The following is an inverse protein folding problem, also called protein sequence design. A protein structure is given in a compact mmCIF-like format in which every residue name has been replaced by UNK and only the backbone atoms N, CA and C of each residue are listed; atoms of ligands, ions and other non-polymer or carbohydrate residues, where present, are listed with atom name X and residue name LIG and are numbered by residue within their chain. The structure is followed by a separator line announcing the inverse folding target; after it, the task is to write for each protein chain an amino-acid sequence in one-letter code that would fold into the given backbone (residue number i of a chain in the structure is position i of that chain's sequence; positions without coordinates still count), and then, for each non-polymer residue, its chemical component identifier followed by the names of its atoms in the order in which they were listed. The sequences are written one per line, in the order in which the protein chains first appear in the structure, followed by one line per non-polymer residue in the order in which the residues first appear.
data_IF_164901047701
#
_entry.id   IF_164901047701
#
_cell.length_a   1.000
_cell.length_b   1.000
_cell.length_c   1.000
_cell.angle_alpha   90.00
_cell.angle_beta   90.00
_cell.angle_gamma   90.00
#
_symmetry.space_group_name_H-M   'P 1'
#
loop_
_entity.id
_entity.type
_entity.pdbx_description
1 polymer ?
2 non-polymer ?
3 non-polymer ?
4 non-polymer ?
5 non-polymer ?
6 water ?
#
# COMPACT_ATOMS: atom_id res chain seq x y z
N UNK A 37 7.71 -15.91 15.72
CA UNK A 37 6.64 -15.46 16.61
C UNK A 37 6.58 -13.93 16.71
N UNK A 38 5.39 -13.44 17.00
CA UNK A 38 5.07 -12.00 17.07
C UNK A 38 4.87 -11.59 18.53
N UNK A 39 5.34 -10.40 18.92
CA UNK A 39 5.12 -9.89 20.28
C UNK A 39 3.64 -9.81 20.63
N UNK A 40 3.22 -10.09 21.88
CA UNK A 40 1.82 -10.03 22.31
C UNK A 40 1.08 -8.74 21.93
N UNK A 41 1.74 -7.59 22.02
CA UNK A 41 1.06 -6.33 21.73
C UNK A 41 0.73 -6.18 20.25
N UNK A 42 1.39 -6.95 19.37
CA UNK A 42 1.13 -6.88 17.93
C UNK A 42 0.51 -8.17 17.38
N UNK A 43 0.34 -9.18 18.21
CA UNK A 43 -0.08 -10.50 17.76
C UNK A 43 -1.58 -10.52 17.49
N UNK A 44 -1.96 -11.19 16.41
CA UNK A 44 -3.36 -11.33 16.02
C UNK A 44 -3.62 -12.81 15.81
N UNK A 45 -4.11 -13.51 16.84
CA UNK A 45 -4.27 -14.96 16.72
C UNK A 45 -5.20 -15.38 15.60
N UNK A 46 -6.19 -14.57 15.24
CA UNK A 46 -7.07 -14.96 14.14
C UNK A 46 -6.30 -14.98 12.81
N UNK A 47 -5.37 -14.03 12.61
CA UNK A 47 -4.55 -14.08 11.39
C UNK A 47 -3.73 -15.36 11.38
N UNK A 48 -3.07 -15.66 12.49
CA UNK A 48 -2.17 -16.80 12.53
C UNK A 48 -2.92 -18.12 12.35
N UNK A 49 -4.13 -18.21 12.86
CA UNK A 49 -4.88 -19.47 12.78
C UNK A 49 -5.70 -19.60 11.51
N UNK A 50 -6.25 -18.51 10.98
CA UNK A 50 -7.26 -18.60 9.93
C UNK A 50 -6.87 -17.94 8.63
N UNK A 51 -5.74 -17.24 8.56
CA UNK A 51 -5.29 -16.56 7.34
C UNK A 51 -3.88 -17.06 6.98
N UNK A 52 -3.74 -18.33 6.61
CA UNK A 52 -2.40 -18.86 6.30
C UNK A 52 -1.71 -18.09 5.19
N UNK A 53 -0.43 -17.84 5.41
CA UNK A 53 0.40 -17.07 4.44
C UNK A 53 0.51 -17.78 3.08
N UNK A 54 0.55 -16.99 2.02
CA UNK A 54 0.76 -17.53 0.67
C UNK A 54 1.93 -16.81 0.03
N UNK A 55 2.57 -17.48 -0.92
CA UNK A 55 3.71 -16.84 -1.63
C UNK A 55 3.68 -17.21 -3.11
N UNK A 56 3.72 -16.19 -3.94
CA UNK A 56 3.71 -16.38 -5.39
C UNK A 56 5.01 -17.04 -5.85
N UNK A 57 4.96 -18.03 -6.78
CA UNK A 57 6.17 -18.72 -7.22
C UNK A 57 7.28 -17.88 -7.89
N UNK A 58 6.92 -16.70 -8.39
CA UNK A 58 7.91 -15.80 -9.04
C UNK A 58 8.75 -15.03 -8.02
N UNK A 59 8.40 -15.12 -6.72
CA UNK A 59 9.06 -14.26 -5.71
C UNK A 59 10.59 -14.26 -5.80
N UNK A 60 11.29 -15.40 -5.92
CA UNK A 60 12.76 -15.29 -5.95
C UNK A 60 13.28 -14.39 -7.08
N UNK A 61 12.71 -14.52 -8.28
CA UNK A 61 13.10 -13.64 -9.37
C UNK A 61 12.62 -12.22 -9.15
N UNK A 62 11.42 -12.06 -8.57
CA UNK A 62 10.86 -10.75 -8.28
C UNK A 62 11.79 -9.96 -7.36
N UNK A 63 12.26 -10.60 -6.28
CA UNK A 63 13.14 -9.96 -5.30
C UNK A 63 14.34 -9.31 -5.99
N UNK A 64 15.06 -10.09 -6.80
CA UNK A 64 16.24 -9.57 -7.46
C UNK A 64 15.89 -8.54 -8.53
N UNK A 65 14.85 -8.80 -9.33
CA UNK A 65 14.55 -7.89 -10.43
C UNK A 65 14.15 -6.52 -9.92
N UNK A 66 13.36 -6.44 -8.84
CA UNK A 66 13.06 -5.14 -8.26
C UNK A 66 14.28 -4.48 -7.64
N UNK A 67 15.17 -5.25 -6.97
CA UNK A 67 16.40 -4.66 -6.47
C UNK A 67 17.21 -4.02 -7.60
N UNK A 68 17.36 -4.74 -8.70
CA UNK A 68 18.10 -4.24 -9.85
C UNK A 68 17.43 -3.00 -10.44
N UNK A 69 16.09 -3.00 -10.46
CA UNK A 69 15.35 -1.84 -10.97
C UNK A 69 15.61 -0.62 -10.10
N UNK A 70 15.58 -0.79 -8.77
CA UNK A 70 15.89 0.33 -7.87
C UNK A 70 17.29 0.87 -8.13
N UNK A 71 18.27 -0.01 -8.34
CA UNK A 71 19.62 0.42 -8.64
C UNK A 71 19.70 1.14 -9.99
N UNK A 72 19.15 0.54 -11.03
CA UNK A 72 19.31 1.07 -12.39
C UNK A 72 18.51 2.35 -12.60
N UNK A 73 17.34 2.48 -11.97
CA UNK A 73 16.60 3.73 -12.00
C UNK A 73 17.12 4.75 -10.99
N UNK A 74 18.16 4.42 -10.22
CA UNK A 74 18.78 5.36 -9.29
C UNK A 74 17.76 5.91 -8.28
N UNK A 75 16.88 5.02 -7.81
CA UNK A 75 15.85 5.42 -6.86
C UNK A 75 16.36 5.44 -5.43
N UNK A 76 17.42 4.69 -5.14
CA UNK A 76 18.11 4.76 -3.86
C UNK A 76 19.60 4.68 -4.17
N UNK A 77 20.44 5.24 -3.31
CA UNK A 77 21.89 5.11 -3.50
C UNK A 77 22.29 3.64 -3.58
N UNK A 78 23.26 3.36 -4.46
CA UNK A 78 23.68 1.98 -4.72
C UNK A 78 24.04 1.23 -3.45
N UNK A 79 24.75 1.88 -2.53
CA UNK A 79 25.17 1.20 -1.31
C UNK A 79 23.98 0.90 -0.41
N UNK A 80 23.01 1.80 -0.36
CA UNK A 80 21.79 1.53 0.42
C UNK A 80 20.95 0.43 -0.22
N UNK A 81 20.92 0.35 -1.56
CA UNK A 81 20.23 -0.75 -2.21
C UNK A 81 20.85 -2.08 -1.81
N UNK A 82 22.18 -2.19 -1.97
CA UNK A 82 22.87 -3.42 -1.63
C UNK A 82 22.70 -3.79 -0.15
N UNK A 83 22.79 -2.81 0.74
CA UNK A 83 22.74 -3.12 2.17
C UNK A 83 21.32 -3.41 2.67
N UNK A 84 20.30 -2.73 2.12
CA UNK A 84 18.99 -2.70 2.76
C UNK A 84 17.83 -3.20 1.92
N UNK A 85 17.93 -3.22 0.59
CA UNK A 85 16.74 -3.43 -0.23
C UNK A 85 16.05 -4.76 0.07
N UNK A 86 16.78 -5.87 0.04
CA UNK A 86 16.14 -7.16 0.30
C UNK A 86 15.52 -7.19 1.70
N UNK A 87 16.22 -6.62 2.68
CA UNK A 87 15.72 -6.59 4.05
C UNK A 87 14.48 -5.75 4.23
N UNK A 88 14.19 -4.84 3.29
CA UNK A 88 12.94 -4.06 3.38
C UNK A 88 11.70 -4.88 3.02
N UNK A 89 11.86 -5.98 2.28
CA UNK A 89 10.77 -6.94 2.02
C UNK A 89 9.63 -6.39 1.19
N UNK A 90 9.86 -5.41 0.32
CA UNK A 90 8.75 -4.89 -0.49
C UNK A 90 8.23 -5.93 -1.48
N UNK A 91 9.14 -6.70 -2.09
CA UNK A 91 8.67 -7.73 -3.03
C UNK A 91 7.91 -8.81 -2.29
N UNK A 92 8.35 -9.17 -1.08
CA UNK A 92 7.65 -10.20 -0.33
C UNK A 92 6.23 -9.77 -0.03
N UNK A 93 6.04 -8.47 0.27
CA UNK A 93 4.72 -7.92 0.57
C UNK A 93 3.78 -8.09 -0.62
N UNK A 94 4.28 -7.79 -1.83
CA UNK A 94 3.42 -7.93 -3.02
C UNK A 94 3.21 -9.40 -3.40
N UNK A 95 4.24 -10.23 -3.24
CA UNK A 95 4.16 -11.64 -3.63
C UNK A 95 3.29 -12.45 -2.68
N UNK A 96 3.00 -11.92 -1.48
CA UNK A 96 2.06 -12.56 -0.57
C UNK A 96 0.64 -12.07 -0.75
N UNK A 97 0.42 -11.18 -1.71
CA UNK A 97 -0.87 -10.50 -1.90
C UNK A 97 -1.48 -10.87 -3.23
N UNK A 98 -0.81 -10.56 -4.35
CA UNK A 98 -1.43 -10.74 -5.67
C UNK A 98 -1.15 -12.13 -6.23
N UNK A 99 -1.65 -13.14 -5.52
CA UNK A 99 -1.47 -14.52 -5.96
C UNK A 99 -2.20 -14.72 -7.28
N UNK A 100 -1.60 -15.54 -8.15
CA UNK A 100 -2.17 -15.79 -9.45
C UNK A 100 -1.82 -14.77 -10.51
N UNK A 101 -1.19 -13.65 -10.15
CA UNK A 101 -0.84 -12.65 -11.13
C UNK A 101 0.15 -13.21 -12.16
N UNK A 102 0.02 -12.88 -13.44
CA UNK A 102 1.10 -13.18 -14.39
C UNK A 102 2.41 -12.58 -13.89
N UNK A 103 3.53 -13.24 -14.20
CA UNK A 103 4.81 -12.77 -13.69
C UNK A 103 5.08 -11.30 -14.05
N UNK A 104 4.76 -10.89 -15.28
CA UNK A 104 5.10 -9.52 -15.68
C UNK A 104 4.18 -8.48 -15.01
N UNK A 105 2.95 -8.88 -14.70
CA UNK A 105 2.06 -8.03 -13.90
C UNK A 105 2.62 -7.87 -12.49
N UNK A 106 3.00 -8.99 -11.85
CA UNK A 106 3.59 -8.92 -10.52
C UNK A 106 4.85 -8.07 -10.51
N UNK A 107 5.68 -8.18 -11.57
CA UNK A 107 6.89 -7.37 -11.60
C UNK A 107 6.57 -5.88 -11.63
N UNK A 108 5.61 -5.49 -12.48
CA UNK A 108 5.23 -4.07 -12.54
C UNK A 108 4.67 -3.60 -11.20
N UNK A 109 3.83 -4.43 -10.57
CA UNK A 109 3.27 -4.10 -9.25
C UNK A 109 4.36 -3.96 -8.20
N UNK A 110 5.32 -4.89 -8.19
CA UNK A 110 6.36 -4.84 -7.16
C UNK A 110 7.25 -3.63 -7.37
N UNK A 111 7.60 -3.33 -8.62
CA UNK A 111 8.38 -2.12 -8.88
C UNK A 111 7.61 -0.88 -8.41
N UNK A 112 6.31 -0.82 -8.72
CA UNK A 112 5.47 0.29 -8.27
C UNK A 112 5.42 0.39 -6.74
N UNK A 113 5.30 -0.75 -6.04
CA UNK A 113 5.24 -0.73 -4.58
C UNK A 113 6.56 -0.27 -3.98
N UNK A 114 7.68 -0.73 -4.52
CA UNK A 114 8.97 -0.27 -4.04
C UNK A 114 9.11 1.23 -4.27
N UNK A 115 8.75 1.69 -5.48
CA UNK A 115 8.69 3.11 -5.80
C UNK A 115 7.85 3.87 -4.76
N UNK A 116 6.69 3.35 -4.42
CA UNK A 116 5.78 4.04 -3.51
C UNK A 116 6.44 4.24 -2.15
N UNK A 117 7.16 3.23 -1.67
CA UNK A 117 7.85 3.40 -0.39
C UNK A 117 8.98 4.43 -0.47
N UNK A 118 9.72 4.43 -1.59
CA UNK A 118 10.73 5.48 -1.79
C UNK A 118 10.10 6.86 -1.85
N UNK A 119 8.96 6.99 -2.53
CA UNK A 119 8.24 8.26 -2.56
C UNK A 119 7.81 8.71 -1.17
N UNK A 120 7.31 7.76 -0.35
CA UNK A 120 6.98 8.10 1.04
C UNK A 120 8.22 8.63 1.77
N UNK A 121 9.38 8.03 1.48
CA UNK A 121 10.63 8.51 2.10
C UNK A 121 11.02 9.91 1.60
N UNK A 122 10.87 10.15 0.30
CA UNK A 122 11.18 11.46 -0.28
C UNK A 122 10.28 12.54 0.32
N UNK A 123 8.98 12.26 0.40
CA UNK A 123 8.02 13.19 0.99
C UNK A 123 8.40 13.52 2.42
N UNK A 124 8.74 12.48 3.19
CA UNK A 124 9.19 12.68 4.57
C UNK A 124 10.41 13.59 4.62
N UNK A 125 11.41 13.32 3.78
CA UNK A 125 12.63 14.13 3.84
C UNK A 125 12.40 15.57 3.36
N UNK A 126 11.55 15.77 2.36
CA UNK A 126 11.22 17.15 1.95
C UNK A 126 10.55 17.90 3.10
N UNK A 127 9.69 17.22 3.86
CA UNK A 127 9.07 17.86 5.03
C UNK A 127 10.14 18.21 6.07
N UNK A 128 10.97 17.23 6.42
CA UNK A 128 11.96 17.43 7.49
C UNK A 128 12.91 18.57 7.12
N UNK A 129 13.27 18.67 5.86
CA UNK A 129 14.22 19.69 5.41
C UNK A 129 13.56 20.95 4.87
N UNK A 130 12.25 21.06 4.97
CA UNK A 130 11.58 22.28 4.57
C UNK A 130 11.60 22.59 3.09
N UNK A 131 11.65 21.56 2.24
CA UNK A 131 11.80 21.75 0.80
C UNK A 131 10.43 21.81 0.12
N UNK A 132 9.71 22.88 0.47
CA UNK A 132 8.34 23.04 -0.04
C UNK A 132 8.30 23.19 -1.55
N UNK A 133 9.27 23.91 -2.12
CA UNK A 133 9.30 24.06 -3.57
C UNK A 133 9.59 22.75 -4.29
N UNK A 134 10.57 22.01 -3.79
CA UNK A 134 10.90 20.73 -4.41
C UNK A 134 9.73 19.76 -4.33
N UNK A 135 9.01 19.77 -3.20
CA UNK A 135 7.83 18.92 -3.09
C UNK A 135 6.76 19.36 -4.09
N UNK A 136 6.49 20.67 -4.14
CA UNK A 136 5.45 21.17 -5.04
C UNK A 136 5.73 20.79 -6.48
N UNK A 137 7.00 20.92 -6.89
CA UNK A 137 7.35 20.58 -8.27
C UNK A 137 7.23 19.08 -8.54
N UNK A 138 7.66 18.25 -7.59
CA UNK A 138 7.49 16.80 -7.73
C UNK A 138 6.02 16.43 -7.85
N UNK A 139 5.19 16.99 -6.96
CA UNK A 139 3.74 16.77 -6.99
C UNK A 139 3.16 17.07 -8.36
N UNK A 140 3.54 18.22 -8.94
CA UNK A 140 3.02 18.56 -10.26
C UNK A 140 3.48 17.59 -11.33
N UNK A 141 4.75 17.17 -11.27
CA UNK A 141 5.27 16.24 -12.26
C UNK A 141 4.61 14.88 -12.15
N UNK A 142 4.30 14.44 -10.93
CA UNK A 142 3.64 13.17 -10.77
C UNK A 142 2.24 13.20 -11.34
N UNK A 143 1.51 14.30 -11.14
CA UNK A 143 0.18 14.40 -11.75
C UNK A 143 0.29 14.28 -13.28
N UNK A 144 1.24 15.02 -13.88
CA UNK A 144 1.39 14.98 -15.33
C UNK A 144 1.83 13.59 -15.81
N UNK A 145 2.81 12.98 -15.12
CA UNK A 145 3.33 11.68 -15.55
C UNK A 145 2.27 10.60 -15.38
N UNK A 146 1.41 10.75 -14.39
CA UNK A 146 0.35 9.77 -14.21
C UNK A 146 -0.57 9.75 -15.41
N UNK A 147 -0.84 10.93 -15.99
CA UNK A 147 -1.71 10.91 -17.17
C UNK A 147 -0.97 10.50 -18.45
N UNK A 148 0.34 10.75 -18.52
CA UNK A 148 1.12 10.52 -19.75
C UNK A 148 2.45 9.90 -19.37
N UNK A 149 2.45 8.65 -18.90
CA UNK A 149 3.72 8.11 -18.34
C UNK A 149 4.81 7.93 -19.38
N UNK A 150 4.45 7.54 -20.60
CA UNK A 150 5.48 7.37 -21.63
C UNK A 150 6.27 8.63 -21.89
N UNK A 151 5.63 9.79 -21.77
CA UNK A 151 6.33 11.05 -21.98
C UNK A 151 7.40 11.32 -20.94
N UNK A 152 7.34 10.63 -19.81
CA UNK A 152 8.20 10.94 -18.66
C UNK A 152 9.21 9.84 -18.34
N UNK A 153 9.38 8.86 -19.24
CA UNK A 153 10.25 7.72 -18.97
C UNK A 153 11.72 8.09 -18.79
N UNK A 154 12.13 9.24 -19.30
CA UNK A 154 13.52 9.67 -19.23
C UNK A 154 13.65 11.03 -18.57
N UNK A 155 12.76 11.32 -17.62
CA UNK A 155 12.80 12.59 -16.92
C UNK A 155 14.07 12.71 -16.07
N UNK A 156 14.55 13.95 -15.93
CA UNK A 156 15.76 14.20 -15.14
C UNK A 156 15.59 13.84 -13.66
N UNK A 157 14.38 13.97 -13.10
CA UNK A 157 14.15 13.51 -11.73
C UNK A 157 13.95 12.01 -11.79
N UNK A 158 14.90 11.26 -11.22
CA UNK A 158 14.82 9.82 -11.32
C UNK A 158 13.58 9.27 -10.63
N UNK A 159 13.06 9.95 -9.60
CA UNK A 159 11.84 9.48 -8.94
C UNK A 159 10.65 9.56 -9.89
N UNK A 160 10.59 10.63 -10.70
CA UNK A 160 9.55 10.77 -11.71
C UNK A 160 9.74 9.72 -12.81
N UNK A 161 10.97 9.52 -13.28
CA UNK A 161 11.22 8.54 -14.35
C UNK A 161 10.86 7.14 -13.90
N UNK A 162 11.15 6.80 -12.63
CA UNK A 162 10.83 5.46 -12.13
C UNK A 162 9.33 5.26 -11.97
N UNK A 163 8.64 6.27 -11.44
CA UNK A 163 7.18 6.26 -11.43
C UNK A 163 6.64 5.97 -12.81
N UNK A 164 7.11 6.75 -13.80
CA UNK A 164 6.57 6.65 -15.15
C UNK A 164 6.81 5.27 -15.73
N UNK A 165 7.98 4.67 -15.47
CA UNK A 165 8.25 3.35 -16.01
C UNK A 165 7.29 2.30 -15.46
N UNK A 166 7.07 2.33 -14.14
CA UNK A 166 6.16 1.35 -13.54
C UNK A 166 4.73 1.56 -14.02
N UNK A 167 4.28 2.82 -14.08
CA UNK A 167 2.91 3.11 -14.46
C UNK A 167 2.67 2.78 -15.93
N UNK A 168 3.62 3.10 -16.82
CA UNK A 168 3.43 2.75 -18.22
C UNK A 168 3.26 1.24 -18.38
N UNK A 169 4.01 0.45 -17.59
CA UNK A 169 3.83 -1.00 -17.69
C UNK A 169 2.47 -1.43 -17.15
N UNK A 170 2.01 -0.84 -16.04
CA UNK A 170 0.70 -1.16 -15.51
C UNK A 170 -0.40 -0.83 -16.51
N UNK A 171 -0.22 0.21 -17.32
CA UNK A 171 -1.20 0.66 -18.30
C UNK A 171 -1.25 -0.23 -19.54
N UNK A 172 -0.42 -1.28 -19.62
CA UNK A 172 -0.39 -2.12 -20.81
C UNK A 172 -1.18 -3.40 -20.68
N UNK A 173 -1.82 -3.65 -19.54
CA UNK A 173 -2.41 -4.96 -19.26
C UNK A 173 -3.90 -5.04 -19.55
N UNK A 174 -4.63 -3.96 -19.34
CA UNK A 174 -6.09 -3.93 -19.43
C UNK A 174 -6.51 -2.77 -20.32
N UNK A 175 -7.79 -2.69 -20.69
CA UNK A 175 -8.24 -1.56 -21.53
C UNK A 175 -8.03 -0.22 -20.84
N UNK A 176 -7.98 0.83 -21.65
CA UNK A 176 -7.67 2.16 -21.16
C UNK A 176 -8.66 2.69 -20.14
N UNK A 177 -9.88 2.13 -20.10
CA UNK A 177 -10.84 2.48 -19.05
C UNK A 177 -10.29 2.18 -17.66
N UNK A 178 -9.58 1.05 -17.51
CA UNK A 178 -8.93 0.75 -16.23
C UNK A 178 -7.83 1.77 -15.94
N UNK A 179 -7.02 2.10 -16.95
CA UNK A 179 -5.94 3.08 -16.77
C UNK A 179 -6.51 4.40 -16.28
N UNK A 180 -7.64 4.83 -16.83
CA UNK A 180 -8.24 6.10 -16.44
C UNK A 180 -8.71 6.07 -14.99
N UNK A 181 -9.23 4.91 -14.55
CA UNK A 181 -9.64 4.78 -13.15
C UNK A 181 -8.44 4.78 -12.19
N UNK A 182 -7.39 4.05 -12.53
CA UNK A 182 -6.15 4.10 -11.76
C UNK A 182 -5.66 5.53 -11.64
N UNK A 183 -5.66 6.27 -12.76
CA UNK A 183 -5.20 7.66 -12.73
C UNK A 183 -6.09 8.53 -11.83
N UNK A 184 -7.42 8.42 -11.96
CA UNK A 184 -8.29 9.19 -11.09
C UNK A 184 -7.97 8.92 -9.62
N UNK A 185 -7.80 7.65 -9.29
CA UNK A 185 -7.50 7.30 -7.90
C UNK A 185 -6.16 7.86 -7.45
N UNK A 186 -5.12 7.78 -8.33
CA UNK A 186 -3.81 8.22 -7.88
C UNK A 186 -3.70 9.74 -7.83
N UNK A 187 -4.41 10.47 -8.68
CA UNK A 187 -4.43 11.93 -8.54
C UNK A 187 -4.89 12.29 -7.12
N UNK A 188 -5.93 11.59 -6.65
CA UNK A 188 -6.40 11.82 -5.27
C UNK A 188 -5.34 11.46 -4.22
N UNK A 189 -4.61 10.35 -4.44
CA UNK A 189 -3.53 9.99 -3.51
C UNK A 189 -2.48 11.09 -3.43
N UNK A 190 -2.03 11.60 -4.59
CA UNK A 190 -1.01 12.65 -4.58
C UNK A 190 -1.49 13.83 -3.75
N UNK A 191 -2.75 14.22 -3.93
CA UNK A 191 -3.24 15.38 -3.20
C UNK A 191 -3.35 15.09 -1.70
N UNK A 192 -3.61 13.83 -1.32
CA UNK A 192 -3.60 13.49 0.10
C UNK A 192 -2.20 13.62 0.68
N UNK A 193 -1.18 13.21 -0.08
CA UNK A 193 0.21 13.47 0.32
C UNK A 193 0.47 14.97 0.48
N UNK A 194 -0.09 15.78 -0.43
CA UNK A 194 0.08 17.22 -0.25
C UNK A 194 -0.56 17.73 1.04
N UNK A 195 -1.75 17.21 1.37
CA UNK A 195 -2.39 17.57 2.63
C UNK A 195 -1.51 17.17 3.81
N UNK A 196 -0.89 15.99 3.75
CA UNK A 196 0.02 15.58 4.83
C UNK A 196 1.19 16.54 4.94
N UNK A 197 1.70 17.01 3.80
CA UNK A 197 2.79 18.00 3.82
C UNK A 197 2.36 19.24 4.57
N UNK A 198 1.17 19.76 4.23
CA UNK A 198 0.64 20.94 4.92
C UNK A 198 0.45 20.69 6.41
N UNK A 199 -0.11 19.53 6.78
CA UNK A 199 -0.33 19.22 8.19
C UNK A 199 0.98 19.24 8.95
N UNK A 200 2.00 18.54 8.42
CA UNK A 200 3.24 18.42 9.18
C UNK A 200 4.00 19.73 9.22
N UNK A 201 3.98 20.51 8.15
CA UNK A 201 4.64 21.82 8.21
C UNK A 201 3.94 22.77 9.17
N UNK A 202 2.62 22.63 9.36
CA UNK A 202 1.91 23.44 10.34
C UNK A 202 1.84 22.81 11.74
N UNK A 203 2.29 21.56 11.91
CA UNK A 203 2.20 20.91 13.21
C UNK A 203 0.80 20.49 13.59
N UNK A 204 -0.06 20.23 12.61
CA UNK A 204 -1.44 19.83 12.83
C UNK A 204 -1.52 18.31 12.88
N UNK A 205 -2.14 17.78 13.92
CA UNK A 205 -2.51 16.37 13.97
C UNK A 205 -4.00 16.29 13.61
N UNK A 206 -4.38 15.56 12.58
CA UNK A 206 -5.81 15.50 12.24
C UNK A 206 -6.62 14.81 13.34
N UNK A 207 -7.89 15.24 13.45
CA UNK A 207 -8.82 14.51 14.29
C UNK A 207 -8.98 13.06 13.82
N UNK A 208 -9.49 12.23 14.72
CA UNK A 208 -9.63 10.79 14.44
C UNK A 208 -10.45 10.54 13.16
N UNK A 209 -11.62 11.17 13.04
CA UNK A 209 -12.47 10.91 11.87
C UNK A 209 -11.87 11.48 10.59
N UNK A 210 -11.31 12.70 10.69
CA UNK A 210 -10.59 13.30 9.57
C UNK A 210 -9.45 12.41 9.13
N UNK A 211 -8.70 11.88 10.11
CA UNK A 211 -7.61 10.97 9.82
C UNK A 211 -8.09 9.72 9.09
N UNK A 212 -9.17 9.10 9.58
CA UNK A 212 -9.62 7.86 8.95
C UNK A 212 -10.00 8.09 7.49
N UNK A 213 -10.58 9.26 7.19
CA UNK A 213 -10.88 9.57 5.79
C UNK A 213 -9.61 9.79 4.98
N UNK A 214 -8.67 10.56 5.51
CA UNK A 214 -7.41 10.81 4.81
C UNK A 214 -6.61 9.52 4.57
N UNK A 215 -6.66 8.60 5.54
CA UNK A 215 -5.82 7.41 5.52
C UNK A 215 -6.20 6.48 4.38
N UNK A 216 -7.46 6.50 3.94
CA UNK A 216 -7.86 5.72 2.77
C UNK A 216 -7.17 6.20 1.51
N UNK A 217 -6.67 7.43 1.54
CA UNK A 217 -5.98 8.03 0.40
C UNK A 217 -4.47 7.93 0.53
N UNK A 218 -3.93 8.19 1.73
CA UNK A 218 -2.47 8.13 1.88
C UNK A 218 -1.95 6.70 1.85
N UNK A 219 -2.75 5.72 2.28
CA UNK A 219 -2.38 4.33 2.14
C UNK A 219 -2.63 3.82 0.74
N UNK A 220 -3.46 4.50 -0.05
CA UNK A 220 -3.78 4.17 -1.46
C UNK A 220 -4.67 2.91 -1.53
N UNK A 221 -5.62 2.82 -0.60
CA UNK A 221 -6.64 1.73 -0.60
C UNK A 221 -7.16 1.39 -1.99
N UNK A 222 -7.54 2.41 -2.77
CA UNK A 222 -8.22 2.14 -4.06
C UNK A 222 -7.23 1.74 -5.16
N UNK A 223 -5.98 2.15 -5.02
CA UNK A 223 -4.94 1.68 -5.94
C UNK A 223 -4.70 0.19 -5.75
N UNK A 224 -4.48 -0.26 -4.50
CA UNK A 224 -4.30 -1.70 -4.29
C UNK A 224 -5.53 -2.47 -4.74
N UNK A 225 -6.72 -1.89 -4.52
CA UNK A 225 -7.94 -2.55 -4.98
C UNK A 225 -8.00 -2.62 -6.51
N UNK A 226 -7.68 -1.51 -7.19
CA UNK A 226 -7.61 -1.52 -8.66
C UNK A 226 -6.67 -2.61 -9.16
N UNK A 227 -5.51 -2.75 -8.53
CA UNK A 227 -4.48 -3.68 -8.99
C UNK A 227 -4.88 -5.15 -8.84
N UNK A 228 -5.92 -5.45 -8.05
CA UNK A 228 -6.45 -6.81 -8.08
C UNK A 228 -6.82 -7.25 -9.51
N UNK A 229 -7.27 -6.30 -10.33
CA UNK A 229 -7.88 -6.64 -11.61
C UNK A 229 -6.86 -7.08 -12.67
N UNK A 230 -5.76 -6.36 -12.93
CA UNK A 230 -4.74 -6.94 -13.82
C UNK A 230 -4.17 -8.23 -13.27
N UNK A 231 -4.16 -8.39 -11.95
CA UNK A 231 -3.64 -9.62 -11.36
C UNK A 231 -4.49 -10.84 -11.69
N UNK A 232 -5.80 -10.67 -11.86
CA UNK A 232 -6.66 -11.77 -12.27
C UNK A 232 -7.05 -11.71 -13.73
N UNK A 233 -6.52 -10.75 -14.47
CA UNK A 233 -6.70 -10.72 -15.92
C UNK A 233 -8.01 -10.18 -16.44
N UNK A 234 -8.72 -9.39 -15.66
CA UNK A 234 -10.06 -8.95 -16.07
C UNK A 234 -10.36 -7.59 -15.45
N UNK A 235 -10.71 -6.61 -16.29
CA UNK A 235 -11.29 -5.38 -15.75
C UNK A 235 -12.74 -5.65 -15.37
N UNK A 236 -13.08 -5.40 -14.10
CA UNK A 236 -14.44 -5.65 -13.66
C UNK A 236 -15.34 -4.48 -14.06
N UNK A 237 -16.54 -4.77 -14.57
CA UNK A 237 -17.51 -3.71 -14.82
C UNK A 237 -17.86 -2.98 -13.53
N UNK A 238 -18.25 -1.70 -13.69
CA UNK A 238 -18.63 -0.91 -12.53
C UNK A 238 -19.71 -1.59 -11.70
N UNK A 239 -20.69 -2.21 -12.34
CA UNK A 239 -21.77 -2.85 -11.58
C UNK A 239 -21.27 -3.99 -10.70
N UNK A 240 -20.18 -4.64 -11.11
CA UNK A 240 -19.63 -5.75 -10.34
C UNK A 240 -18.79 -5.23 -9.19
N UNK A 241 -17.84 -4.34 -9.48
CA UNK A 241 -16.93 -3.91 -8.42
C UNK A 241 -17.60 -2.95 -7.44
N UNK A 242 -18.75 -2.36 -7.79
CA UNK A 242 -19.49 -1.52 -6.86
C UNK A 242 -20.60 -2.25 -6.13
N UNK A 243 -20.73 -3.56 -6.36
CA UNK A 243 -21.65 -4.35 -5.55
C UNK A 243 -21.27 -4.18 -4.09
N UNK A 244 -22.26 -4.01 -3.19
CA UNK A 244 -21.91 -3.71 -1.79
C UNK A 244 -21.00 -4.73 -1.12
N UNK A 245 -21.11 -6.03 -1.45
CA UNK A 245 -20.25 -7.02 -0.80
C UNK A 245 -18.81 -6.94 -1.31
N UNK A 246 -18.64 -6.70 -2.62
CA UNK A 246 -17.30 -6.49 -3.16
C UNK A 246 -16.67 -5.24 -2.55
N UNK A 247 -17.42 -4.14 -2.55
CA UNK A 247 -16.91 -2.87 -2.05
C UNK A 247 -16.52 -2.97 -0.58
N UNK A 248 -17.38 -3.59 0.24
CA UNK A 248 -17.08 -3.64 1.67
C UNK A 248 -15.92 -4.57 1.97
N UNK A 249 -15.83 -5.72 1.27
CA UNK A 249 -14.68 -6.60 1.47
C UNK A 249 -13.39 -5.88 1.07
N UNK A 250 -13.43 -5.12 -0.03
CA UNK A 250 -12.24 -4.41 -0.49
C UNK A 250 -11.82 -3.35 0.53
N UNK A 251 -12.80 -2.63 1.06
CA UNK A 251 -12.53 -1.62 2.07
C UNK A 251 -11.90 -2.23 3.30
N UNK A 252 -12.49 -3.29 3.84
CA UNK A 252 -12.02 -3.86 5.11
C UNK A 252 -10.60 -4.41 4.99
N UNK A 253 -10.28 -5.02 3.84
CA UNK A 253 -8.92 -5.49 3.61
C UNK A 253 -7.93 -4.33 3.73
N UNK A 254 -8.26 -3.19 3.11
CA UNK A 254 -7.35 -2.05 3.18
C UNK A 254 -7.33 -1.36 4.54
N UNK A 255 -8.48 -1.25 5.22
CA UNK A 255 -8.49 -0.65 6.56
C UNK A 255 -7.61 -1.46 7.50
N UNK A 256 -7.69 -2.80 7.41
CA UNK A 256 -6.81 -3.64 8.22
C UNK A 256 -5.35 -3.32 7.91
N UNK A 257 -4.97 -3.30 6.63
CA UNK A 257 -3.57 -3.09 6.28
C UNK A 257 -3.07 -1.73 6.78
N UNK A 258 -3.84 -0.68 6.58
CA UNK A 258 -3.40 0.66 6.97
C UNK A 258 -3.32 0.79 8.50
N UNK A 259 -4.32 0.28 9.21
CA UNK A 259 -4.34 0.45 10.66
C UNK A 259 -3.34 -0.48 11.33
N UNK A 260 -3.10 -1.65 10.75
CA UNK A 260 -2.03 -2.49 11.28
C UNK A 260 -0.68 -1.85 11.04
N UNK A 261 -0.50 -1.21 9.87
CA UNK A 261 0.71 -0.40 9.71
C UNK A 261 0.78 0.68 10.79
N UNK A 262 -0.33 1.35 11.09
CA UNK A 262 -0.26 2.39 12.13
C UNK A 262 0.20 1.79 13.45
N UNK A 263 -0.34 0.63 13.81
CA UNK A 263 0.06 -0.03 15.05
C UNK A 263 1.55 -0.33 15.08
N UNK A 264 2.08 -0.88 13.98
CA UNK A 264 3.47 -1.36 13.98
C UNK A 264 4.46 -0.26 13.69
N UNK A 265 4.05 0.78 12.98
CA UNK A 265 4.94 1.87 12.61
C UNK A 265 4.86 3.02 13.58
N UNK A 266 4.00 2.95 14.60
CA UNK A 266 3.95 4.00 15.61
C UNK A 266 5.31 4.35 16.22
N UNK A 267 6.15 3.38 16.65
CA UNK A 267 7.45 3.78 17.23
C UNK A 267 8.32 4.62 16.29
N UNK A 268 8.49 4.18 15.04
CA UNK A 268 9.34 4.96 14.13
C UNK A 268 8.69 6.29 13.78
N UNK A 269 7.36 6.36 13.77
CA UNK A 269 6.67 7.58 13.41
C UNK A 269 6.74 8.61 14.53
N UNK A 270 6.57 8.19 15.78
CA UNK A 270 6.81 9.10 16.89
C UNK A 270 8.26 9.60 16.87
N UNK A 271 9.21 8.69 16.63
CA UNK A 271 10.61 9.11 16.64
C UNK A 271 10.94 10.09 15.51
N UNK A 272 10.21 10.00 14.40
CA UNK A 272 10.42 10.84 13.23
C UNK A 272 9.51 12.04 13.12
N UNK A 273 8.77 12.39 14.17
CA UNK A 273 7.85 13.53 14.14
C UNK A 273 6.76 13.41 13.08
N UNK A 274 6.44 12.18 12.66
CA UNK A 274 5.28 11.95 11.83
C UNK A 274 4.03 12.19 12.67
N UNK A 275 3.03 12.85 12.09
CA UNK A 275 1.77 13.11 12.79
C UNK A 275 0.62 12.23 12.33
N UNK A 276 0.77 11.50 11.23
CA UNK A 276 -0.33 10.75 10.62
C UNK A 276 -0.26 9.30 11.08
N UNK A 277 -1.14 8.96 12.01
CA UNK A 277 -1.18 7.64 12.62
C UNK A 277 -2.41 7.63 13.53
N UNK A 278 -3.28 6.64 13.41
CA UNK A 278 -4.48 6.60 14.25
C UNK A 278 -4.15 6.74 15.73
N UNK A 279 -3.07 6.09 16.19
CA UNK A 279 -2.68 6.22 17.58
C UNK A 279 -2.32 7.63 17.98
N UNK A 280 -1.65 8.36 17.07
CA UNK A 280 -1.30 9.75 17.36
C UNK A 280 -2.55 10.62 17.44
N UNK A 281 -3.51 10.40 16.54
CA UNK A 281 -4.76 11.17 16.63
C UNK A 281 -5.50 10.87 17.94
N UNK A 282 -5.48 9.61 18.37
CA UNK A 282 -6.17 9.26 19.62
C UNK A 282 -5.50 9.90 20.83
N UNK A 283 -4.17 9.86 20.88
CA UNK A 283 -3.45 10.49 21.98
C UNK A 283 -3.72 11.99 22.00
N UNK A 284 -3.68 12.62 20.82
CA UNK A 284 -3.77 14.06 20.75
C UNK A 284 -5.19 14.57 21.03
N UNK A 285 -6.20 13.91 20.48
CA UNK A 285 -7.56 14.45 20.51
C UNK A 285 -8.49 13.78 21.51
N UNK A 286 -8.19 12.56 21.94
CA UNK A 286 -8.98 11.85 22.93
C UNK A 286 -8.27 11.67 24.26
N UNK A 287 -7.06 12.23 24.40
CA UNK A 287 -6.32 12.24 25.66
C UNK A 287 -5.94 10.85 26.15
N UNK A 288 -5.80 9.88 25.24
CA UNK A 288 -5.35 8.56 25.64
C UNK A 288 -3.86 8.56 25.91
N UNK A 289 -3.44 7.71 26.86
CA UNK A 289 -2.02 7.42 26.98
C UNK A 289 -1.57 6.57 25.80
N UNK A 290 -0.26 6.40 25.66
CA UNK A 290 0.28 5.54 24.62
C UNK A 290 -0.26 4.12 24.73
N UNK A 291 -0.30 3.58 25.96
CA UNK A 291 -0.82 2.22 26.13
C UNK A 291 -2.29 2.12 25.76
N UNK A 292 -3.09 3.11 26.15
CA UNK A 292 -4.51 3.08 25.80
C UNK A 292 -4.72 3.19 24.30
N UNK A 293 -3.91 4.01 23.63
CA UNK A 293 -4.04 4.18 22.18
C UNK A 293 -3.64 2.92 21.44
N UNK A 294 -2.56 2.25 21.88
CA UNK A 294 -2.18 0.97 21.29
C UNK A 294 -3.33 -0.03 21.45
N UNK A 295 -3.92 -0.11 22.64
CA UNK A 295 -5.04 -1.02 22.83
C UNK A 295 -6.22 -0.71 21.90
N UNK A 296 -6.53 0.57 21.74
CA UNK A 296 -7.66 0.96 20.89
C UNK A 296 -7.39 0.65 19.41
N UNK A 297 -6.17 0.94 18.93
CA UNK A 297 -5.85 0.61 17.55
C UNK A 297 -5.93 -0.90 17.34
N UNK A 298 -5.38 -1.68 18.28
CA UNK A 298 -5.47 -3.13 18.21
C UNK A 298 -6.91 -3.60 18.08
N UNK A 299 -7.80 -3.07 18.92
CA UNK A 299 -9.20 -3.49 18.86
C UNK A 299 -9.83 -3.17 17.52
N UNK A 300 -9.52 -1.98 16.97
CA UNK A 300 -10.09 -1.64 15.67
C UNK A 300 -9.57 -2.57 14.56
N UNK A 301 -8.28 -2.92 14.61
CA UNK A 301 -7.71 -3.88 13.65
C UNK A 301 -8.39 -5.24 13.76
N UNK A 302 -8.57 -5.74 15.00
CA UNK A 302 -9.20 -7.04 15.20
C UNK A 302 -10.62 -7.06 14.61
N UNK A 303 -11.34 -5.98 14.80
CA UNK A 303 -12.72 -5.89 14.27
C UNK A 303 -12.74 -5.92 12.73
N UNK A 304 -11.72 -5.37 12.08
CA UNK A 304 -11.67 -5.43 10.60
C UNK A 304 -11.67 -6.91 10.17
N UNK A 305 -10.94 -7.73 10.91
CA UNK A 305 -10.81 -9.16 10.52
C UNK A 305 -12.17 -9.83 10.60
N UNK A 306 -12.85 -9.68 11.74
CA UNK A 306 -14.13 -10.43 11.87
C UNK A 306 -15.29 -9.80 11.06
N UNK A 307 -15.21 -8.50 10.78
CA UNK A 307 -16.14 -7.90 9.82
C UNK A 307 -15.84 -8.43 8.42
N UNK A 308 -14.55 -8.52 8.06
CA UNK A 308 -14.20 -9.09 6.77
C UNK A 308 -14.70 -10.53 6.63
N UNK A 309 -14.54 -11.35 7.67
CA UNK A 309 -15.03 -12.72 7.58
C UNK A 309 -16.52 -12.76 7.26
N UNK A 310 -17.31 -11.86 7.88
CA UNK A 310 -18.74 -11.85 7.56
C UNK A 310 -19.00 -11.45 6.10
N UNK A 311 -18.36 -10.36 5.65
CA UNK A 311 -18.68 -9.89 4.30
C UNK A 311 -18.09 -10.79 3.23
N UNK A 312 -16.98 -11.46 3.51
CA UNK A 312 -16.39 -12.40 2.57
C UNK A 312 -17.40 -13.45 2.15
N UNK A 313 -18.23 -13.94 3.09
CA UNK A 313 -19.26 -14.89 2.72
C UNK A 313 -20.18 -14.31 1.65
N UNK A 314 -20.59 -13.05 1.83
CA UNK A 314 -21.49 -12.41 0.88
C UNK A 314 -20.81 -12.17 -0.45
N UNK A 315 -19.53 -11.83 -0.43
CA UNK A 315 -18.79 -11.57 -1.66
C UNK A 315 -18.61 -12.86 -2.46
N UNK A 316 -18.37 -13.98 -1.76
CA UNK A 316 -18.24 -15.26 -2.47
C UNK A 316 -19.61 -15.77 -2.97
N UNK A 317 -20.69 -15.49 -2.23
CA UNK A 317 -22.02 -15.79 -2.77
C UNK A 317 -22.30 -14.99 -4.02
N UNK A 318 -21.89 -13.72 -4.03
CA UNK A 318 -22.03 -12.91 -5.23
C UNK A 318 -21.24 -13.52 -6.38
N UNK A 319 -20.00 -13.94 -6.11
CA UNK A 319 -19.20 -14.60 -7.14
C UNK A 319 -19.94 -15.80 -7.72
N UNK A 320 -20.56 -16.61 -6.87
CA UNK A 320 -21.32 -17.76 -7.35
C UNK A 320 -22.49 -17.32 -8.23
N UNK A 321 -23.18 -16.25 -7.84
CA UNK A 321 -24.31 -15.76 -8.62
C UNK A 321 -23.87 -15.28 -10.01
N UNK A 322 -22.66 -14.73 -10.13
CA UNK A 322 -22.17 -14.29 -11.43
C UNK A 322 -21.96 -15.46 -12.40
N UNK A 323 -21.70 -16.65 -11.87
CA UNK A 323 -21.55 -17.85 -12.71
C UNK A 323 -22.94 -18.28 -13.16
N UNK A 324 -23.42 -17.61 -14.19
CA UNK A 324 -24.80 -17.77 -14.63
C UNK A 324 -24.94 -18.78 -15.76
N UNK A 325 -23.90 -19.56 -16.04
CA UNK A 325 -23.90 -20.50 -17.13
C UNK A 325 -23.24 -20.02 -18.40
N UNK A 326 -22.97 -18.72 -18.50
CA UNK A 326 -22.34 -18.16 -19.70
C UNK A 326 -20.82 -18.08 -19.53
N UNK A 327 -20.14 -17.91 -20.68
CA UNK A 327 -18.69 -17.80 -20.67
C UNK A 327 -18.25 -16.54 -19.93
N UNK A 328 -18.88 -15.41 -20.27
CA UNK A 328 -18.56 -14.16 -19.59
C UNK A 328 -18.86 -14.25 -18.11
N UNK A 329 -19.96 -14.92 -17.74
CA UNK A 329 -20.29 -15.10 -16.35
C UNK A 329 -19.24 -15.93 -15.61
N UNK A 330 -18.75 -16.98 -16.26
CA UNK A 330 -17.68 -17.78 -15.66
C UNK A 330 -16.43 -16.94 -15.45
N UNK A 331 -16.08 -16.12 -16.44
CA UNK A 331 -14.89 -15.26 -16.31
C UNK A 331 -15.05 -14.28 -15.16
N UNK A 332 -16.19 -13.59 -15.08
CA UNK A 332 -16.38 -12.61 -14.03
C UNK A 332 -16.44 -13.27 -12.66
N UNK A 333 -17.12 -14.41 -12.55
CA UNK A 333 -17.16 -15.15 -11.30
C UNK A 333 -15.75 -15.53 -10.84
N UNK A 334 -14.95 -16.07 -11.75
CA UNK A 334 -13.60 -16.48 -11.37
C UNK A 334 -12.73 -15.30 -10.99
N UNK A 335 -12.90 -14.17 -11.68
CA UNK A 335 -12.14 -12.97 -11.36
C UNK A 335 -12.52 -12.42 -10.00
N UNK A 336 -13.82 -12.33 -9.71
CA UNK A 336 -14.26 -11.86 -8.40
C UNK A 336 -13.74 -12.78 -7.31
N UNK A 337 -13.84 -14.10 -7.51
CA UNK A 337 -13.34 -15.04 -6.50
C UNK A 337 -11.84 -14.88 -6.27
N UNK A 338 -11.06 -14.74 -7.35
CA UNK A 338 -9.62 -14.54 -7.21
C UNK A 338 -9.32 -13.23 -6.47
N UNK A 339 -10.05 -12.17 -6.81
CA UNK A 339 -9.83 -10.89 -6.17
C UNK A 339 -10.16 -10.93 -4.69
N UNK A 340 -11.29 -11.54 -4.34
CA UNK A 340 -11.65 -11.67 -2.92
C UNK A 340 -10.64 -12.53 -2.19
N UNK A 341 -10.11 -13.56 -2.87
CA UNK A 341 -9.07 -14.36 -2.27
C UNK A 341 -7.82 -13.55 -1.98
N UNK A 342 -7.48 -12.64 -2.89
CA UNK A 342 -6.33 -11.77 -2.64
C UNK A 342 -6.62 -10.68 -1.61
N UNK A 343 -7.88 -10.23 -1.49
CA UNK A 343 -8.23 -9.33 -0.39
C UNK A 343 -7.96 -10.02 0.94
N UNK A 344 -8.22 -11.33 0.99
CA UNK A 344 -7.91 -12.13 2.18
C UNK A 344 -6.39 -12.25 2.38
N UNK A 345 -5.66 -12.52 1.29
CA UNK A 345 -4.20 -12.64 1.37
C UNK A 345 -3.52 -11.37 1.84
N UNK A 346 -4.10 -10.19 1.57
CA UNK A 346 -3.48 -8.96 2.03
C UNK A 346 -3.31 -8.96 3.53
N UNK A 347 -4.27 -9.55 4.27
CA UNK A 347 -4.20 -9.57 5.73
C UNK A 347 -2.91 -10.25 6.19
N UNK A 348 -2.67 -11.45 5.69
CA UNK A 348 -1.49 -12.21 6.14
C UNK A 348 -0.20 -11.61 5.60
N UNK A 349 -0.24 -11.09 4.38
CA UNK A 349 0.99 -10.56 3.81
C UNK A 349 1.44 -9.32 4.59
N UNK A 350 0.50 -8.41 4.88
CA UNK A 350 0.80 -7.21 5.65
C UNK A 350 1.23 -7.57 7.07
N UNK A 351 0.54 -8.54 7.68
CA UNK A 351 0.88 -8.95 9.04
C UNK A 351 2.34 -9.36 9.12
N UNK A 352 2.74 -10.32 8.28
CA UNK A 352 4.11 -10.83 8.39
C UNK A 352 5.13 -9.82 7.90
N UNK A 353 4.79 -9.00 6.89
CA UNK A 353 5.71 -7.98 6.42
C UNK A 353 6.15 -7.06 7.55
N UNK A 354 5.21 -6.70 8.43
CA UNK A 354 5.59 -5.77 9.49
C UNK A 354 6.54 -6.36 10.50
N UNK A 355 6.62 -7.68 10.59
CA UNK A 355 7.56 -8.31 11.51
C UNK A 355 8.87 -8.67 10.87
N UNK A 356 8.89 -8.74 9.53
CA UNK A 356 10.10 -9.08 8.82
C UNK A 356 10.85 -7.87 8.29
N UNK A 357 10.16 -6.80 7.92
CA UNK A 357 10.80 -5.71 7.20
C UNK A 357 11.72 -4.87 8.08
N UNK A 358 12.90 -4.54 7.56
CA UNK A 358 13.77 -3.61 8.24
C UNK A 358 13.22 -2.19 8.31
N UNK A 359 12.15 -1.90 7.57
CA UNK A 359 11.63 -0.53 7.52
C UNK A 359 11.24 -0.03 8.92
N UNK A 360 10.80 -0.93 9.81
CA UNK A 360 10.21 -0.53 11.09
C UNK A 360 11.12 -0.72 12.29
N UNK A 361 12.35 -1.19 12.08
CA UNK A 361 13.23 -1.60 13.18
C UNK A 361 14.02 -0.43 13.79
N UNK A 362 13.26 0.52 14.33
CA UNK A 362 13.81 1.79 14.84
C UNK A 362 14.84 1.58 15.96
N UNK A 363 14.66 0.54 16.78
CA UNK A 363 15.59 0.28 17.88
C UNK A 363 17.00 -0.05 17.41
N UNK A 364 17.20 -0.36 16.13
CA UNK A 364 18.51 -0.67 15.61
C UNK A 364 19.24 0.54 15.03
N UNK A 365 18.63 1.72 15.00
CA UNK A 365 19.18 2.84 14.24
C UNK A 365 20.01 3.75 15.14
N UNK A 366 21.09 4.30 14.57
CA UNK A 366 21.91 5.26 15.29
C UNK A 366 21.10 6.51 15.62
N UNK A 367 20.22 6.93 14.72
CA UNK A 367 19.38 8.11 14.88
C UNK A 367 17.96 7.64 14.63
N UNK A 368 17.15 7.57 15.69
CA UNK A 368 15.80 7.03 15.55
C UNK A 368 14.94 7.86 14.61
N UNK A 369 15.28 9.14 14.41
CA UNK A 369 14.51 10.01 13.53
C UNK A 369 14.91 9.92 12.08
N UNK A 370 15.99 9.18 11.75
CA UNK A 370 16.50 9.12 10.38
C UNK A 370 16.78 7.66 10.02
N UNK A 371 15.86 6.97 9.37
CA UNK A 371 16.11 5.55 9.01
C UNK A 371 17.31 5.44 8.08
N UNK A 372 18.10 4.37 8.21
CA UNK A 372 19.35 4.27 7.43
C UNK A 372 19.14 4.06 5.95
N UNK A 373 17.96 3.64 5.52
CA UNK A 373 17.64 3.39 4.12
C UNK A 373 17.11 4.62 3.40
N UNK A 374 16.96 5.77 4.08
CA UNK A 374 16.53 6.99 3.40
C UNK A 374 17.75 7.83 3.03
N UNK A 375 17.63 8.57 1.93
CA UNK A 375 18.64 9.52 1.52
C UNK A 375 18.36 10.82 2.27
N UNK A 376 19.26 11.20 3.17
CA UNK A 376 19.06 12.32 4.06
C UNK A 376 19.93 13.51 3.66
X LIG B 1 -14.73 4.24 -7.94
X LIG B 1 -14.08 3.01 -7.60
X LIG B 1 -15.99 4.32 -7.26
X LIG B 1 -13.92 5.33 -7.54
X LIG B 1 -14.94 4.27 -9.35
X LIG C 1 17.53 -1.34 8.10
X LIG C 1 16.44 -1.33 7.23
X LIG C 1 17.18 -2.18 9.30
X LIG C 1 16.29 -1.42 10.05
X LIG C 1 18.36 -2.59 10.19
X LIG C 1 18.96 -1.47 10.73
X LIG D 1 5.99 4.84 6.50
X LIG D 1 5.18 3.58 6.63
X LIG D 1 4.63 3.36 8.02
X LIG D 1 6.00 2.40 6.22
X LIG D 1 3.78 3.68 5.39
X LIG D 1 2.94 2.58 5.60
X LIG D 1 2.76 5.20 5.79
X LIG D 1 3.62 6.41 5.54
X LIG D 1 1.54 5.19 4.90
X LIG D 1 2.36 5.15 7.25
X LIG D 1 4.37 3.72 3.96
X LIG D 1 3.30 3.44 2.89
X LIG D 1 2.76 4.47 2.19
X LIG D 1 1.79 4.21 1.28
X LIG D 1 1.39 2.91 1.03
X LIG D 1 1.94 1.91 1.71
X LIG D 1 2.89 2.16 2.63
X LIG E 1 2.95 4.12 8.98
X LIG F 1 5.60 6.84 6.05
X LIG G 1 3.24 8.25 4.52
#
# INVERSE_FOLDING_TARGET
MGSSHHHHHHSSGLVPRGSHMVHAFPHGTTATPTAIAVPPSLRLPVIEAAFPRQLHPYWPKLQETTRTWLLEKRLMPADKVEEYADGLCYTDLMAGYYLGAPDEVLQAIADYSAWFHVWDDRHDRDIVHGRAGAWRRLRGLLHTALDSPGDHLHHEDTLVAGFADSVRRLYAFLPATWNARFARHFHTVIEAYDREFHNRTRGIVPGVEEYLELRRLTFAHWIWTDLLEPSSGCELPDAVRKHPAYRRAALLSQEFAAWYNDLCSLPKEIAGDEVHNLGISLITHHSLTLEEAIGEVRRRVEECITEFLAVERDALRFADELADGTVRGKELSGAVRANVGNMRNWFSSVYWFHHESGRYMVDSWDDRSTPPYVNNEAAGEK
SO4 S O1 O2 O3 O4
GOL C1 O1 C2 O2 C3 O3
RIS O12 P9 O11 O10 C8 O13 P14 O16 O15 O17 C7 C2 C1 C6 C5 N4 C3
MG MG
MG MG
MG MG
#
